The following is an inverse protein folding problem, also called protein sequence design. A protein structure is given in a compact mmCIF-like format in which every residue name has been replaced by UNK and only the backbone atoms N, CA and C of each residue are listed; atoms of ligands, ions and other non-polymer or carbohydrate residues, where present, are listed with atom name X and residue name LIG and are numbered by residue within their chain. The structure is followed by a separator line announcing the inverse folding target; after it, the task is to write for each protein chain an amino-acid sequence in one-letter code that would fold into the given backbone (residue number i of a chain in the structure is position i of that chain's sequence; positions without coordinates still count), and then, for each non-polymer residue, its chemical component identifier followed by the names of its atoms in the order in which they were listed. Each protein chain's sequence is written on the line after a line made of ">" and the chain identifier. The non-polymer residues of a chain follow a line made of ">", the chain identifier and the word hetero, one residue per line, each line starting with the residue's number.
data_IF_353417812266
#
_entry.id   IF_353417812266
#
_cell.length_a   1.000
_cell.length_b   1.000
_cell.length_c   1.000
_cell.angle_alpha   90.00
_cell.angle_beta   90.00
_cell.angle_gamma   90.00
#
_symmetry.space_group_name_H-M   'P 1'
#
loop_
_entity.id
_entity.type
_entity.pdbx_description
1 polymer ?
#
# COMPACT_ATOMS: atom_id res chain seq x y z
N UNK A 1 -83.63 14.33 -12.11
CA UNK A 1 -82.90 14.62 -13.07
C UNK A 1 -81.70 16.02 -12.83
N UNK A 2 -81.08 16.30 -12.23
CA UNK A 2 -80.15 17.37 -11.84
C UNK A 2 -79.14 16.38 -12.15
N UNK A 3 -78.95 14.97 -11.46
CA UNK A 3 -77.58 14.60 -11.30
C UNK A 3 -77.31 13.89 -12.45
N UNK A 4 -77.81 13.37 -13.63
CA UNK A 4 -77.50 12.83 -14.78
C UNK A 4 -77.07 14.06 -16.03
N UNK A 5 -77.39 15.10 -15.97
CA UNK A 5 -76.64 16.39 -16.66
C UNK A 5 -75.11 16.80 -16.19
N UNK A 6 -75.29 16.54 -14.87
CA UNK A 6 -73.97 16.60 -14.13
C UNK A 6 -72.73 15.61 -14.61
N UNK A 7 -72.92 14.25 -14.91
CA UNK A 7 -72.45 13.41 -15.43
C UNK A 7 -72.31 13.69 -17.04
N UNK A 8 -72.67 14.13 -17.61
CA UNK A 8 -72.43 14.38 -18.78
C UNK A 8 -71.42 14.96 -18.83
N UNK A 9 -71.54 16.34 -18.63
CA UNK A 9 -70.21 17.53 -18.28
C UNK A 9 -69.51 16.89 -17.63
N UNK A 10 -68.95 16.38 -16.80
CA UNK A 10 -67.70 15.60 -16.30
C UNK A 10 -67.09 14.82 -17.30
N UNK A 11 -68.07 13.25 -18.15
CA UNK A 11 -67.47 12.90 -19.61
C UNK A 11 -67.03 13.54 -20.72
N UNK A 12 -67.64 14.90 -21.03
CA UNK A 12 -66.84 15.34 -21.98
C UNK A 12 -65.95 16.61 -22.12
N UNK A 13 -65.30 16.65 -20.53
CA UNK A 13 -64.08 17.12 -20.09
C UNK A 13 -63.10 16.54 -19.85
N UNK A 14 -63.07 15.40 -19.89
CA UNK A 14 -62.26 14.36 -19.61
C UNK A 14 -61.67 13.92 -20.99
N UNK A 15 -62.38 13.41 -21.68
CA UNK A 15 -61.90 13.40 -23.33
C UNK A 15 -61.26 14.15 -23.98
N UNK A 16 -62.14 15.91 -23.82
CA UNK A 16 -61.42 17.02 -24.16
C UNK A 16 -59.40 16.65 -23.88
N UNK A 17 -59.21 16.56 -22.57
CA UNK A 17 -58.32 16.92 -21.53
C UNK A 17 -57.62 15.53 -22.21
N UNK A 18 -57.60 14.64 -22.60
CA UNK A 18 -57.10 12.98 -23.04
C UNK A 18 -56.64 13.35 -24.39
N UNK A 19 -57.45 14.08 -25.38
CA UNK A 19 -57.27 14.04 -26.98
C UNK A 19 -56.03 15.64 -26.72
N UNK A 20 -55.70 16.76 -26.05
CA UNK A 20 -54.73 17.57 -25.80
C UNK A 20 -53.68 17.08 -25.01
N UNK A 21 -53.55 15.86 -24.44
CA UNK A 21 -52.28 15.42 -24.67
C UNK A 21 -52.12 14.56 -25.43
N UNK A 22 -52.59 13.71 -26.07
CA UNK A 22 -52.77 13.04 -27.18
C UNK A 22 -51.32 13.99 -28.35
N UNK A 23 -52.25 14.95 -28.91
CA UNK A 23 -51.92 15.90 -29.50
C UNK A 23 -50.23 16.26 -28.93
N UNK A 24 -50.40 16.83 -27.91
CA UNK A 24 -48.96 17.30 -26.93
C UNK A 24 -48.13 16.42 -27.22
N UNK A 25 -48.43 14.91 -26.76
CA UNK A 25 -47.05 13.62 -27.00
C UNK A 25 -46.87 13.54 -28.81
N UNK A 26 -48.04 13.44 -29.74
CA UNK A 26 -47.63 13.53 -31.09
C UNK A 26 -46.75 14.71 -31.91
N UNK A 27 -46.77 15.65 -31.39
CA UNK A 27 -46.19 17.16 -31.61
C UNK A 27 -44.88 17.02 -30.92
N UNK A 28 -44.32 16.34 -30.03
CA UNK A 28 -43.41 16.27 -29.17
C UNK A 28 -42.73 14.78 -29.26
N UNK A 29 -43.27 14.07 -29.97
CA UNK A 29 -42.84 12.29 -29.83
C UNK A 29 -41.85 12.73 -29.99
N UNK A 30 -41.36 12.95 -31.63
CA UNK A 30 -39.74 12.93 -32.21
C UNK A 30 -38.23 13.66 -30.60
N UNK A 31 -38.88 14.59 -30.19
CA UNK A 31 -38.10 15.27 -28.95
C UNK A 31 -38.15 14.50 -27.77
N UNK A 32 -38.99 13.97 -27.07
CA UNK A 32 -39.39 12.70 -26.17
C UNK A 32 -38.80 11.55 -26.53
N UNK A 33 -38.67 10.96 -27.75
CA UNK A 33 -38.06 9.92 -28.05
C UNK A 33 -36.38 10.29 -28.18
N UNK A 34 -36.18 11.47 -28.91
CA UNK A 34 -34.01 11.33 -28.56
C UNK A 34 -33.69 11.84 -27.31
N UNK A 35 -34.74 12.42 -26.32
CA UNK A 35 -34.36 12.41 -24.97
C UNK A 35 -34.09 10.85 -24.15
N UNK A 36 -34.95 10.34 -24.22
CA UNK A 36 -35.24 8.86 -24.19
C UNK A 36 -34.03 8.23 -24.82
N UNK A 37 -33.79 8.56 -25.87
CA UNK A 37 -32.56 7.46 -26.19
C UNK A 37 -30.89 8.17 -25.98
N UNK A 38 -31.00 9.71 -25.18
CA UNK A 38 -29.67 10.25 -24.86
C UNK A 38 -29.53 9.43 -22.97
N UNK A 39 -31.12 10.00 -22.91
CA UNK A 39 -30.64 9.27 -21.50
C UNK A 39 -30.28 7.92 -21.23
N UNK A 40 -31.06 6.53 -22.17
CA UNK A 40 -30.23 5.63 -22.39
C UNK A 40 -29.52 5.64 -22.49
N UNK A 41 -28.29 6.02 -23.26
CA UNK A 41 -26.95 6.01 -24.43
C UNK A 41 -25.85 6.50 -22.61
N UNK A 42 -26.15 7.60 -22.12
CA UNK A 42 -25.34 7.90 -20.91
C UNK A 42 -25.51 6.68 -19.80
N UNK A 43 -26.46 6.27 -19.34
CA UNK A 43 -27.02 5.13 -18.64
C UNK A 43 -26.14 3.70 -19.20
N UNK A 44 -26.05 3.75 -19.98
CA UNK A 44 -25.18 2.90 -20.70
C UNK A 44 -24.10 2.87 -20.53
N UNK A 45 -23.16 4.47 -21.35
CA UNK A 45 -21.72 4.54 -20.91
C UNK A 45 -21.30 4.77 -19.34
N UNK A 46 -22.35 5.30 -18.66
CA UNK A 46 -21.81 5.00 -16.97
C UNK A 46 -21.85 3.54 -16.15
N UNK A 47 -23.04 2.81 -16.99
CA UNK A 47 -22.97 1.28 -15.95
C UNK A 47 -21.53 0.68 -17.07
N UNK A 48 -21.30 1.34 -18.11
CA UNK A 48 -19.90 0.09 -19.01
C UNK A 48 -18.69 0.32 -18.20
N UNK A 49 -18.73 2.16 -18.01
CA UNK A 49 -17.21 2.77 -17.16
C UNK A 49 -17.57 1.75 -15.33
N UNK A 50 -18.49 2.03 -14.98
CA UNK A 50 -18.70 1.33 -13.32
C UNK A 50 -18.05 -0.11 -13.62
N UNK A 51 -18.82 -1.50 -14.49
CA UNK A 51 -18.77 -2.28 -14.76
C UNK A 51 -16.38 -2.56 -15.08
N UNK A 52 -16.23 -1.84 -16.34
CA UNK A 52 -14.44 -1.56 -16.13
C UNK A 52 -13.90 -1.72 -15.33
N UNK A 53 -14.30 -0.40 -14.45
CA UNK A 53 -13.43 0.05 -13.31
C UNK A 53 -13.46 -1.33 -12.11
N UNK A 54 -14.74 -2.03 -11.89
CA UNK A 54 -14.73 -3.07 -11.23
C UNK A 54 -14.04 -4.37 -11.89
N UNK A 55 -14.05 -4.55 -13.04
CA UNK A 55 -12.85 -5.70 -13.45
C UNK A 55 -11.83 -5.54 -13.70
N UNK A 56 -11.22 -4.21 -13.62
CA UNK A 56 -9.62 -3.94 -13.63
C UNK A 56 -9.30 -3.83 -11.88
N UNK A 57 -10.21 -3.30 -11.14
CA UNK A 57 -10.20 -3.70 -9.48
C UNK A 57 -10.13 -5.08 -9.43
N UNK A 58 -10.96 -5.92 -9.38
CA UNK A 58 -10.30 -7.56 -9.50
C UNK A 58 -9.25 -8.01 -9.92
N UNK A 59 -8.69 -7.65 -11.08
CA UNK A 59 -7.52 -7.88 -11.27
C UNK A 59 -6.47 -7.22 -11.08
N UNK A 60 -6.31 -6.15 -10.31
CA UNK A 60 -5.33 -5.37 -9.52
C UNK A 60 -5.32 -6.36 -8.24
N UNK A 61 -6.60 -6.60 -7.27
CA UNK A 61 -6.49 -7.44 -6.51
C UNK A 61 -5.94 -8.80 -6.37
N UNK A 62 -6.07 -9.78 -7.97
CA UNK A 62 -5.50 -11.17 -7.82
C UNK A 62 -3.93 -11.04 -8.19
N UNK A 63 -3.26 -9.30 -8.61
CA UNK A 63 -1.81 -9.75 -8.74
C UNK A 63 -1.40 -9.38 -7.50
N UNK A 64 -2.60 -8.14 -6.89
CA UNK A 64 -1.84 -7.94 -5.26
C UNK A 64 -1.80 -9.29 -4.64
N UNK A 65 -2.51 -10.14 -4.72
CA UNK A 65 -2.86 -11.00 -3.49
C UNK A 65 -1.91 -12.19 -3.49
N UNK A 66 -1.40 -12.20 -5.00
CA UNK A 66 -0.25 -12.84 -6.02
C UNK A 66 1.27 -12.39 -5.15
N UNK A 67 1.41 -11.51 -5.50
CA UNK A 67 2.43 -10.68 -5.13
C UNK A 67 2.52 -10.85 -3.59
N UNK A 68 1.32 -10.78 -2.58
CA UNK A 68 1.80 -10.69 -1.28
C UNK A 68 1.91 -12.45 -0.73
N UNK A 69 2.12 -13.56 -1.65
CA UNK A 69 2.27 -14.61 -1.92
C UNK A 69 3.82 -15.50 -1.88
N UNK A 70 4.40 -14.37 -2.71
CA UNK A 70 5.96 -14.31 -3.32
C UNK A 70 6.69 -13.76 -2.46
N UNK A 71 7.77 -14.56 -2.37
CA UNK A 71 8.87 -14.05 -0.76
C UNK A 71 9.38 -12.89 -0.59
N UNK A 72 9.86 -12.45 0.17
CA UNK A 72 10.34 -10.90 0.02
C UNK A 72 11.92 -11.09 -0.10
N UNK A 73 12.25 -10.25 -1.37
CA UNK A 73 13.42 -10.14 -2.36
C UNK A 73 13.30 -11.12 -3.26
N UNK A 74 12.02 -11.64 -3.59
CA UNK A 74 12.06 -12.59 -5.02
C UNK A 74 12.49 -10.80 -6.49
N UNK A 75 13.01 -11.97 -7.16
CA UNK A 75 13.44 -11.06 -8.20
C UNK A 75 12.21 -10.67 -8.89
N UNK A 76 12.06 -9.10 -9.11
CA UNK A 76 11.28 -8.43 -10.08
C UNK A 76 10.13 -8.43 -8.76
N UNK A 77 9.44 -8.77 -7.63
CA UNK A 77 8.55 -8.21 -6.74
C UNK A 77 8.33 -6.97 -6.50
N UNK A 78 9.50 -6.22 -6.55
CA UNK A 78 9.36 -4.73 -6.08
C UNK A 78 9.01 -4.28 -7.73
N UNK A 79 9.34 -4.94 -8.75
CA UNK A 79 9.08 -4.15 -9.47
C UNK A 79 7.55 -3.99 -10.34
N UNK A 80 7.37 -5.22 -10.31
CA UNK A 80 5.44 -5.75 -9.72
C UNK A 80 4.88 -4.79 -8.94
N UNK A 81 5.17 -4.73 -7.76
CA UNK A 81 4.43 -3.61 -6.76
C UNK A 81 4.02 -2.46 -6.78
N UNK A 82 5.31 -2.22 -7.64
CA UNK A 82 5.62 -0.68 -8.08
C UNK A 82 4.55 -0.70 -9.33
N UNK A 83 4.49 -1.22 -10.11
CA UNK A 83 3.60 -0.84 -10.89
C UNK A 83 2.12 -1.31 -10.88
N UNK A 84 1.77 -1.81 -9.40
CA UNK A 84 0.67 -1.57 -8.80
C UNK A 84 0.53 0.01 -8.13
N UNK A 85 1.99 0.63 -7.64
CA UNK A 85 1.63 1.92 -7.02
C UNK A 85 0.97 2.81 -8.05
N UNK A 86 1.71 2.61 -9.10
CA UNK A 86 1.81 3.65 -10.48
C UNK A 86 0.35 3.38 -11.06
N UNK A 87 -0.55 2.52 -10.89
CA UNK A 87 -1.75 2.61 -11.06
C UNK A 87 -2.91 3.40 -10.49
N UNK A 88 -2.61 3.42 -8.96
CA UNK A 88 -3.42 4.72 -8.88
C UNK A 88 -4.70 3.88 -8.26
N UNK A 89 -5.03 2.35 -7.84
CA UNK A 89 -5.96 1.65 -7.64
C UNK A 89 -5.95 1.51 -6.54
N UNK A 90 -6.66 2.28 -5.25
CA UNK A 90 -7.19 2.45 -3.99
C UNK A 90 -7.88 0.99 -3.49
N UNK A 91 -7.85 0.54 -2.75
CA UNK A 91 -6.90 0.38 -2.03
C UNK A 91 -5.71 -0.59 -2.20
N UNK A 92 -5.38 -0.72 -3.16
CA UNK A 92 -4.54 -2.21 -3.77
C UNK A 92 -2.85 -1.47 -3.75
N UNK A 93 -3.15 -0.08 -4.21
CA UNK A 93 -1.88 0.31 -4.58
C UNK A 93 -1.31 1.12 -3.23
N UNK A 94 -1.92 1.51 -2.26
CA UNK A 94 -1.02 1.97 -0.78
C UNK A 94 -0.98 0.56 0.00
N UNK A 95 -1.42 -0.72 -0.28
CA UNK A 95 -1.20 -2.15 0.12
C UNK A 95 0.06 -2.12 -0.86
N UNK A 96 0.08 -2.31 -1.41
CA UNK A 96 1.48 -2.27 -2.88
C UNK A 96 2.81 -1.43 -2.00
N UNK A 97 2.57 -0.38 -1.95
CA UNK A 97 3.41 0.87 -1.52
C UNK A 97 4.17 0.28 0.23
N UNK A 98 3.08 -0.42 0.85
CA UNK A 98 3.56 -0.57 2.22
C UNK A 98 4.64 -2.19 2.13
N UNK A 99 4.00 -3.04 1.20
CA UNK A 99 4.71 -4.20 0.67
C UNK A 99 6.19 -4.12 0.38
N UNK A 100 6.32 -2.77 -0.52
CA UNK A 100 7.43 -2.40 -1.08
C UNK A 100 8.63 -2.10 0.07
N UNK A 101 8.00 -1.55 1.63
CA UNK A 101 8.88 -1.26 2.01
C UNK A 101 9.15 -2.50 2.99
N UNK A 102 7.98 -3.43 2.98
CA UNK A 102 8.52 -4.76 3.61
C UNK A 102 9.92 -5.33 2.97
N UNK A 103 9.71 -5.76 1.67
CA UNK A 103 10.31 -6.20 0.66
C UNK A 103 12.11 -5.70 0.92
N UNK A 104 11.92 -4.37 1.49
CA UNK A 104 13.62 -3.96 1.77
C UNK A 104 13.71 -3.80 3.24
N UNK A 105 12.76 -3.66 4.18
CA UNK A 105 13.10 -4.35 5.66
C UNK A 105 13.39 -5.53 5.60
N UNK A 106 12.84 -6.24 5.35
CA UNK A 106 13.33 -8.31 5.27
C UNK A 106 14.43 -8.27 4.63
N UNK A 107 15.12 -7.83 3.57
CA UNK A 107 16.15 -8.03 2.96
C UNK A 107 17.33 -7.57 3.85
N UNK A 108 17.23 -5.97 4.15
CA UNK A 108 17.72 -5.61 5.42
C UNK A 108 18.24 -6.69 6.08
N UNK A 109 17.09 -7.27 6.79
CA UNK A 109 16.97 -8.24 8.05
C UNK A 109 17.44 -9.62 7.81
N UNK A 110 17.42 -9.95 6.73
CA UNK A 110 18.03 -11.26 6.17
C UNK A 110 19.02 -11.34 5.35
N UNK A 111 19.79 -9.96 5.26
CA UNK A 111 21.11 -9.79 4.58
C UNK A 111 22.04 -9.14 5.84
N UNK A 112 21.63 -8.91 6.54
CA UNK A 112 22.58 -7.89 7.63
C UNK A 112 23.90 -8.51 7.91
N UNK A 113 24.52 -9.69 7.71
CA UNK A 113 25.45 -9.69 8.39
C UNK A 113 26.31 -9.43 7.22
N UNK A 114 25.98 -9.95 5.69
CA UNK A 114 26.27 -9.79 4.11
C UNK A 114 26.59 -8.36 4.19
N UNK A 115 25.77 -7.45 4.65
CA UNK A 115 25.75 -6.09 4.09
C UNK A 115 26.72 -5.32 5.02
N UNK A 116 27.14 -4.24 3.89
CA UNK A 116 28.38 -3.15 4.75
C UNK A 116 27.23 -2.07 5.39
N UNK A 117 27.85 -1.42 6.28
CA UNK A 117 26.90 0.15 7.01
C UNK A 117 26.20 0.45 6.30
N UNK A 118 26.91 0.67 4.69
CA UNK A 118 26.42 2.28 3.98
C UNK A 118 25.17 1.25 3.06
N UNK A 119 24.93 0.22 2.74
CA UNK A 119 24.14 -1.13 2.17
C UNK A 119 23.02 -0.98 2.88
N UNK A 120 23.49 -1.25 4.43
CA UNK A 120 22.02 -1.33 5.17
C UNK A 120 21.83 0.36 5.83
N UNK A 121 22.32 1.29 5.77
CA UNK A 121 21.43 2.81 5.89
C UNK A 121 21.01 2.92 4.66
N UNK A 122 20.85 2.75 3.33
CA UNK A 122 20.56 2.70 2.09
C UNK A 122 19.54 1.61 1.95
N UNK A 123 19.30 0.60 2.71
CA UNK A 123 18.21 -0.34 2.38
C UNK A 123 17.28 0.13 3.87
N UNK A 124 17.82 0.49 4.51
CA UNK A 124 16.76 1.38 5.74
C UNK A 124 16.28 2.63 5.26
N UNK A 125 16.77 3.24 4.51
CA UNK A 125 15.93 4.55 3.98
C UNK A 125 15.27 4.11 2.89
N UNK A 126 15.65 3.40 2.20
CA UNK A 126 14.34 3.25 0.74
C UNK A 126 13.23 2.65 1.86
N UNK A 127 13.11 1.79 2.55
CA UNK A 127 12.19 1.33 3.59
C UNK A 127 11.24 2.41 4.27
N UNK A 128 11.76 3.44 4.80
CA UNK A 128 11.41 4.76 5.22
C UNK A 128 10.20 5.02 4.28
N UNK A 129 11.37 5.89 3.09
CA UNK A 129 10.79 6.58 2.25
C UNK A 129 9.63 5.77 1.38
N UNK A 130 9.22 4.86 1.13
CA UNK A 130 8.29 3.66 0.72
C UNK A 130 6.98 3.95 2.04
N UNK A 131 7.30 3.85 3.40
CA UNK A 131 6.32 4.03 4.17
C UNK A 131 5.76 5.33 4.51
N UNK A 132 6.75 6.22 4.68
CA UNK A 132 6.35 8.15 4.29
C UNK A 132 5.71 7.94 3.12
N UNK A 133 6.21 7.78 2.10
CA UNK A 133 5.16 7.58 0.55
C UNK A 133 3.78 7.69 1.29
N UNK A 134 3.48 6.40 1.55
CA UNK A 134 1.87 5.73 2.05
C UNK A 134 1.35 6.58 2.60
N UNK A 135 2.21 7.31 3.91
CA UNK A 135 1.11 8.37 5.19
C UNK A 135 1.35 9.73 4.21
N UNK A 136 1.65 10.27 2.93
CA UNK A 136 1.61 11.23 2.33
C UNK A 136 0.95 11.08 1.13
N UNK A 137 1.54 9.93 0.24
CA UNK A 137 -0.12 9.88 -0.88
C UNK A 137 -0.98 9.24 -0.75
N UNK A 138 -1.32 8.51 0.24
CA UNK A 138 -2.17 7.86 0.80
C UNK A 138 -3.06 7.80 2.00
N UNK A 139 -2.71 8.79 2.02
CA UNK A 139 -3.43 9.45 3.39
C UNK A 139 -4.99 9.15 4.02
N UNK A 140 -5.73 8.67 3.35
CA UNK A 140 -6.99 8.58 3.09
C UNK A 140 -7.48 6.71 3.19
N UNK A 141 -6.26 6.19 3.15
CA UNK A 141 -6.22 4.54 3.03
C UNK A 141 -5.88 4.32 4.98
N UNK A 142 -6.59 4.89 5.56
CA UNK A 142 -6.31 4.33 7.68
C UNK A 142 -5.96 3.35 7.59
N UNK A 143 -5.95 1.64 6.88
CA UNK A 143 -5.45 0.59 7.02
C UNK A 143 -3.82 0.88 6.65
N UNK A 144 -3.52 0.72 5.38
CA UNK A 144 -2.03 1.61 5.05
C UNK A 144 -1.30 2.22 5.66
N UNK A 145 -2.11 3.13 5.95
CA UNK A 145 -1.00 4.38 6.69
C UNK A 145 -0.75 3.94 8.39
N UNK A 146 -1.51 2.91 8.84
CA UNK A 146 -1.16 2.40 10.14
C UNK A 146 -0.42 1.24 10.08
N UNK A 147 -0.49 0.36 9.06
CA UNK A 147 0.59 -0.21 8.73
C UNK A 147 1.85 0.16 8.51
N UNK A 148 1.86 1.09 7.81
CA UNK A 148 3.47 2.13 7.50
C UNK A 148 3.73 2.71 8.69
N UNK A 149 3.14 3.14 9.70
CA UNK A 149 2.91 3.78 10.91
C UNK A 149 4.09 2.39 12.03
N UNK A 150 3.32 1.40 11.97
CA UNK A 150 3.56 -0.03 12.80
C UNK A 150 4.98 -0.41 11.71
N UNK A 151 5.53 -0.31 10.83
CA UNK A 151 6.51 -0.51 10.51
C UNK A 151 7.70 0.38 10.73
N UNK A 152 7.47 1.60 10.20
CA UNK A 152 8.31 2.54 10.59
C UNK A 152 8.71 2.59 11.98
N UNK A 153 8.00 2.04 13.02
CA UNK A 153 8.13 1.87 14.47
C UNK A 153 8.96 1.00 14.32
N UNK A 154 8.77 -0.54 14.16
CA UNK A 154 9.66 -1.73 14.25
C UNK A 154 10.87 -0.90 13.28
N UNK A 155 10.78 -0.31 12.42
CA UNK A 155 12.46 0.04 11.92
C UNK A 155 12.97 0.76 12.96
N UNK A 156 12.17 1.67 13.09
CA UNK A 156 13.13 2.45 14.76
C UNK A 156 13.70 1.50 15.51
N UNK A 157 12.97 0.89 16.30
CA UNK A 157 13.43 -0.12 17.64
C UNK A 157 14.34 -0.73 16.79
N UNK A 158 14.68 -1.63 15.86
CA UNK A 158 16.01 -2.23 15.56
C UNK A 158 17.12 -1.41 15.50
N UNK A 159 17.08 -0.21 15.09
CA UNK A 159 17.89 0.89 15.27
C UNK A 159 18.55 1.65 16.32
N UNK A 160 17.87 1.40 17.32
CA UNK A 160 17.39 2.21 18.83
C UNK A 160 17.00 3.20 19.13
N UNK A 161 16.34 3.82 18.20
CA UNK A 161 15.41 4.92 18.15
C UNK A 161 14.29 5.13 18.50
N UNK A 162 14.43 4.42 20.20
CA UNK A 162 13.06 4.10 20.69
C UNK A 162 11.92 5.73 21.26
N UNK A 163 12.33 6.63 20.75
CA UNK A 163 11.46 7.98 20.95
C UNK A 163 10.82 8.08 19.68
N UNK A 164 11.07 7.71 18.79
CA UNK A 164 10.72 8.26 17.18
C UNK A 164 10.00 6.88 17.03
N UNK A 165 10.21 5.33 17.45
CA UNK A 165 9.30 4.39 17.77
C UNK A 165 8.28 4.88 18.63
N UNK A 166 8.30 4.94 19.37
CA UNK A 166 6.88 5.32 20.43
C UNK A 166 6.18 6.70 19.43
N UNK A 167 6.40 7.71 18.96
CA UNK A 167 5.91 8.15 18.68
C UNK A 167 4.91 7.87 16.88
N UNK A 168 5.30 6.65 15.93
CA UNK A 168 4.67 6.33 14.91
C UNK A 168 3.67 5.57 15.78
N UNK A 169 4.00 4.51 16.83
CA UNK A 169 3.05 3.25 17.31
C UNK A 169 1.74 4.35 17.76
N UNK A 170 2.33 5.85 18.77
CA UNK A 170 1.03 6.25 18.78
C UNK A 170 0.29 7.08 17.73
N UNK A 171 0.81 7.49 16.56
CA UNK A 171 -0.05 8.24 15.26
C UNK A 171 -0.53 6.71 14.57
N UNK A 172 -0.23 5.68 14.91
CA UNK A 172 -0.65 4.19 14.44
C UNK A 172 -2.66 4.10 15.30
N UNK A 173 -2.04 4.41 16.38
CA UNK A 173 -3.53 4.31 17.60
C UNK A 173 -4.32 6.02 17.56
N UNK A 174 -3.63 7.10 16.42
CA UNK A 174 -4.84 7.69 16.45
C UNK A 174 -6.14 7.75 15.35
N UNK A 175 -5.87 6.75 14.80
CA UNK A 175 -6.18 6.41 13.13
C UNK A 175 -7.84 5.49 14.28
N UNK A 176 -8.65 6.38 14.89
CA UNK A 176 -10.17 5.69 15.36
C UNK A 176 -10.87 4.81 14.23
N UNK A 177 -10.92 5.03 13.00
CA UNK A 177 -11.91 4.23 12.09
C UNK A 177 -10.87 2.80 11.97
N UNK A 178 -10.10 2.60 12.78
CA UNK A 178 -9.58 1.09 12.94
C UNK A 178 -9.77 0.34 14.38
N UNK A 179 -10.69 0.62 15.19
CA UNK A 179 -10.64 0.52 16.01
C UNK A 179 -11.37 -1.93 16.11
N UNK A 180 -10.28 -1.94 16.97
CA UNK A 180 -10.39 -3.42 16.86
C UNK A 180 -9.96 -4.30 15.88
N UNK A 181 -9.29 -3.64 15.21
CA UNK A 181 -8.36 -4.35 14.19
C UNK A 181 -7.35 -4.82 14.48
N UNK A 182 -6.45 -5.55 14.13
CA UNK A 182 -5.57 -5.98 14.24
C UNK A 182 -3.67 -5.59 14.48
N UNK A 183 -3.78 -4.64 13.30
CA UNK A 183 -2.86 -3.61 13.25
C UNK A 183 -2.73 -2.40 14.40
N UNK A 184 -3.70 -2.11 15.00
CA UNK A 184 -3.91 -1.19 15.96
C UNK A 184 -3.45 -2.22 17.74
N UNK A 185 -3.91 -3.56 17.63
CA UNK A 185 -3.22 -4.51 18.29
C UNK A 185 -1.56 -4.47 18.28
N UNK A 186 -0.64 -4.39 17.50
CA UNK A 186 0.22 -5.27 17.33
C UNK A 186 1.22 -2.85 17.54
N UNK A 187 0.51 -2.29 17.16
CA UNK A 187 0.64 -0.74 17.80
C UNK A 187 0.85 -0.24 19.11
N UNK A 188 -0.21 -1.24 20.07
CA UNK A 188 -0.42 -1.12 21.60
C UNK A 188 1.09 -2.35 22.22
N UNK A 189 1.18 -3.40 21.63
CA UNK A 189 1.41 -4.34 22.14
C UNK A 189 3.46 -3.56 22.19
N UNK A 190 3.60 -2.87 20.78
CA UNK A 190 5.10 -2.51 20.89
C UNK A 190 5.62 -1.62 21.71
N UNK A 191 4.01 -0.49 21.95
CA UNK A 191 4.20 0.64 23.31
C UNK A 191 4.37 0.11 24.60
N UNK A 192 3.35 -1.43 24.77
CA UNK A 192 3.42 -1.47 26.11
C UNK A 192 5.32 -2.27 26.05
N UNK A 193 5.73 -2.72 24.95
CA UNK A 193 7.30 -3.75 24.93
C UNK A 193 8.42 -2.73 24.92
N UNK A 194 8.09 -1.48 24.24
CA UNK A 194 9.28 -0.67 24.67
C UNK A 194 10.01 -0.04 25.66
N UNK A 195 9.43 0.22 27.18
CA UNK A 195 10.31 0.13 28.33
C UNK A 195 10.95 -0.87 28.45
N UNK A 196 10.55 -2.40 28.26
CA UNK A 196 11.70 -3.35 28.26
C UNK A 196 12.65 -3.28 27.41
N UNK A 197 12.49 -3.25 26.07
CA UNK A 197 13.34 -3.05 25.09
C UNK A 197 14.58 -1.94 25.45
N UNK A 198 13.93 -0.54 25.84
CA UNK A 198 15.18 0.47 26.59
C UNK A 198 16.12 0.02 27.25
N UNK A 199 15.12 -0.64 28.23
CA UNK A 199 15.95 -0.93 29.90
C UNK A 199 17.27 -1.83 29.57
N UNK A 200 16.86 -3.02 28.23
CA UNK A 200 17.80 -3.58 28.01
C UNK A 200 18.13 -4.07 26.50
N UNK A 201 18.47 -3.10 25.22
CA UNK A 201 19.18 -2.93 24.17
C UNK A 201 19.47 -4.61 23.80
N UNK A 202 18.42 -4.87 23.32
CA UNK A 202 19.06 -6.27 22.72
C UNK A 202 19.26 -5.88 21.41
N UNK A 203 20.64 -5.89 20.74
CA UNK A 203 20.57 -5.52 19.42
C UNK A 203 20.37 -7.17 18.38
N UNK A 204 19.15 -6.82 17.94
CA UNK A 204 18.64 -7.85 16.73
C UNK A 204 19.52 -8.38 16.08
N UNK A 205 20.32 -7.20 16.08
CA UNK A 205 21.45 -7.70 15.01
C UNK A 205 22.73 -7.82 15.35
N UNK A 206 23.31 -8.95 15.27
CA UNK A 206 24.25 -9.94 15.48
C UNK A 206 25.74 -8.96 15.13
N UNK A 207 26.35 -8.22 16.12
CA UNK A 207 27.57 -7.72 15.95
C UNK A 207 27.95 -8.79 14.94
N UNK A 208 29.01 -8.03 14.10
CA UNK A 208 29.72 -8.54 13.34
C UNK A 208 31.03 -9.41 13.72
N UNK A 209 30.72 -10.50 13.79
CA UNK A 209 31.47 -11.55 13.99
C UNK A 209 33.41 -11.00 14.09
N UNK A 210 33.91 -10.49 15.65
CA UNK A 210 34.66 -10.16 15.84
C UNK A 210 36.29 -10.69 14.67
N UNK A 211 36.44 -9.89 14.35
CA UNK A 211 37.53 -10.38 13.56
C UNK A 211 38.05 -10.97 13.79
N UNK A 212 38.26 -12.39 13.37
CA UNK A 212 39.16 -13.67 14.34
C UNK A 212 40.61 -12.94 14.65
N UNK A 213 41.52 -12.52 15.32
CA UNK A 213 42.64 -11.98 15.87
C UNK A 213 43.86 -12.75 14.70
N UNK A 214 43.52 -12.17 14.04
CA UNK A 214 44.32 -12.87 12.36
C UNK A 214 45.57 -13.36 13.16
N UNK A 215 45.75 -15.06 12.93
CA UNK A 215 47.16 -15.31 13.39
C UNK A 215 47.96 -15.04 12.64
N UNK A 216 48.89 -13.90 13.85
CA UNK A 216 50.03 -13.96 13.61
C UNK A 216 50.94 -14.15 12.22
N UNK A 217 50.60 -13.97 10.97
CA UNK A 217 51.46 -14.62 9.88
C UNK A 217 52.53 -14.66 10.58
N UNK A 218 53.49 -15.44 10.87
CA UNK A 218 55.27 -15.35 11.29
C UNK A 218 55.77 -15.39 9.84
N UNK A 219 56.08 -14.38 9.47
CA UNK A 219 56.82 -14.09 8.40
C UNK A 219 58.33 -15.30 8.08
N UNK A 220 58.20 -16.43 6.85
CA UNK A 220 59.23 -16.85 6.64
C UNK A 220 60.98 -16.40 6.66
N UNK A 221 61.61 -16.40 8.10
CA UNK A 221 63.30 -16.18 7.85
C UNK A 221 63.46 -16.38 6.62
N UNK A 222 64.45 -15.42 5.57
CA UNK A 222 65.17 -15.15 5.07
C UNK A 222 66.18 -16.14 5.46
N UNK A 223 66.72 -16.91 4.74
CA UNK A 223 67.63 -17.78 5.06
C UNK A 223 68.91 -17.33 4.06
N UNK A 224 69.92 -16.42 4.23
CA UNK A 224 70.72 -15.96 4.26
C UNK A 224 72.01 -16.90 3.32
N UNK A 225 72.17 -17.39 2.17
CA UNK A 225 72.83 -18.26 1.82
C UNK A 225 74.14 -17.41 1.24
N UNK A 226 74.85 -18.32 2.17
CA UNK A 226 76.39 -17.75 1.76
C UNK A 226 77.06 -17.85 0.58
N UNK A 227 77.92 -16.43 -0.10
CA UNK A 227 78.70 -16.49 -1.65
C UNK A 227 79.87 -17.31 -1.09
N UNK A 228 80.21 -18.51 -2.08
CA UNK A 228 81.48 -19.15 -2.66
C UNK A 228 82.33 -18.52 -3.06
N UNK A 229 83.41 -17.99 -3.08
CA UNK A 229 84.82 -17.47 -3.62
C UNK A 229 85.46 -18.71 -3.61
N UNK A 230 85.63 -18.35 -5.72
CA UNK A 230 86.77 -19.37 -5.57
C UNK A 230 87.29 -19.29 -7.00
N UNK A 231 88.16 -19.19 -7.98
CA UNK A 231 89.28 -18.93 -7.65
C UNK A 231 89.92 -20.45 -8.00
N UNK A 232 90.13 -21.10 -8.82
CA UNK A 232 90.89 -21.04 -10.15
C UNK A 232 90.87 -21.97 -11.18
#
# INVERSE_FOLDING_TARGET
>A
MKAQRRHDLQQNSLGMEISKVVAFVRARATIILWCVLGAAAVALAVTWVVKNKKASAHLIQSQFVRLTQTPAGAEGRIDELQSLVDKNVQPYSALAAVEIGVDYSTTLAGQWAKLTQSERLEYRQKAAQWYEKVITDFASQDIAVAKAQVALARLAESFGEFDLAKNHYEQALKLNSLAGHSVLLVARQGLEMLPSLWAKPVSIWPDAPAADPTETTTAPATQDAPTQTGVE
#
